data_IF_600339522290
#
_entry.id   IF_600339522290
#
_cell.length_a   1.000
_cell.length_b   1.000
_cell.length_c   1.000
_cell.angle_alpha   90.00
_cell.angle_beta   90.00
_cell.angle_gamma   90.00
#
_symmetry.space_group_name_H-M   'P 1'
#
loop_
_entity.id
_entity.type
_entity.pdbx_description
1 polymer ?
#
# COMPACT_ATOMS: atom_id res chain seq x y z
N UNK A 1 -4.50 6.59 22.41
CA UNK A 1 -3.02 6.49 22.52
C UNK A 1 -2.12 6.84 20.96
N UNK A 2 -2.00 7.69 20.61
CA UNK A 2 -1.58 8.07 19.04
C UNK A 2 0.14 7.44 18.94
N UNK A 3 0.32 6.27 18.75
CA UNK A 3 1.92 6.14 18.28
C UNK A 3 2.66 6.65 17.13
N UNK A 4 3.65 7.31 18.11
CA UNK A 4 4.44 8.32 16.52
C UNK A 4 4.56 6.91 15.57
N UNK A 5 4.50 7.46 14.47
CA UNK A 5 5.24 6.39 13.24
C UNK A 5 6.62 6.31 13.71
N UNK A 6 6.49 4.87 13.33
CA UNK A 6 8.21 4.12 14.39
C UNK A 6 9.38 4.05 12.24
N UNK A 7 8.38 4.18 11.48
CA UNK A 7 8.72 3.79 10.11
C UNK A 7 8.77 4.39 9.03
N UNK A 8 9.55 4.92 8.58
CA UNK A 8 9.36 5.32 6.78
C UNK A 8 9.82 4.36 5.55
N UNK A 9 8.38 3.82 4.66
CA UNK A 9 8.60 3.58 3.61
C UNK A 9 9.07 4.24 2.29
N UNK A 10 9.48 4.09 1.60
CA UNK A 10 9.89 5.26 0.47
C UNK A 10 9.64 4.05 -0.53
N UNK A 11 9.20 5.03 -1.68
CA UNK A 11 8.13 4.42 -2.73
C UNK A 11 8.84 5.54 -4.04
N UNK A 12 8.67 4.91 -5.19
CA UNK A 12 8.94 6.03 -6.39
C UNK A 12 8.51 7.24 -6.48
N UNK A 13 7.44 7.93 -5.74
CA UNK A 13 6.84 9.23 -5.70
C UNK A 13 6.75 9.41 -4.20
N UNK A 14 7.28 9.23 -3.21
CA UNK A 14 7.28 9.52 -2.10
C UNK A 14 7.55 8.93 -0.79
N UNK A 15 7.30 8.90 0.55
CA UNK A 15 7.48 8.57 1.59
C UNK A 15 5.72 8.35 2.16
N UNK A 16 5.61 7.10 2.43
CA UNK A 16 5.01 7.02 4.06
C UNK A 16 5.43 6.31 5.22
N UNK A 17 4.74 6.73 6.57
CA UNK A 17 4.92 6.70 7.50
C UNK A 17 3.96 5.97 7.85
N UNK A 18 4.19 4.76 8.45
CA UNK A 18 3.76 4.01 9.14
C UNK A 18 4.50 3.60 10.63
N UNK A 19 3.79 3.17 11.89
CA UNK A 19 4.05 2.99 13.10
C UNK A 19 4.27 0.98 12.78
N UNK A 20 4.07 0.64 11.60
CA UNK A 20 4.05 -1.05 11.38
C UNK A 20 5.33 -1.63 11.15
N UNK A 21 5.37 -3.10 11.36
CA UNK A 21 6.61 -3.22 11.00
C UNK A 21 6.92 -4.48 10.02
N UNK A 22 5.98 -4.67 10.14
CA UNK A 22 5.17 -5.40 8.88
C UNK A 22 5.45 -4.49 7.48
N UNK A 23 5.74 -5.79 6.03
CA UNK A 23 6.22 -4.76 4.63
C UNK A 23 4.56 -5.13 4.55
N UNK A 24 4.21 -3.76 3.35
CA UNK A 24 2.67 -3.64 2.45
C UNK A 24 3.02 -4.83 2.01
N UNK A 25 1.74 -5.16 1.40
CA UNK A 25 1.41 -6.47 0.67
C UNK A 25 1.22 -6.11 -0.96
N UNK A 26 0.62 -4.53 -0.60
CA UNK A 26 0.28 -4.02 -2.57
C UNK A 26 0.76 -2.97 -2.67
N UNK A 27 0.65 -2.14 -4.06
CA UNK A 27 1.19 -1.13 -4.36
C UNK A 27 -0.01 -0.12 -5.20
N UNK A 28 -0.33 0.74 -5.52
CA UNK A 28 -0.86 1.26 -6.13
C UNK A 28 0.40 1.42 -7.55
N UNK A 29 -0.57 1.08 -8.81
CA UNK A 29 -0.23 1.19 -10.25
C UNK A 29 0.23 2.77 -11.27
N UNK A 30 -0.13 3.59 -10.25
CA UNK A 30 -0.05 4.82 -10.59
C UNK A 30 0.08 6.37 -9.41
N UNK A 31 0.11 6.01 -8.80
CA UNK A 31 0.96 6.52 -7.61
C UNK A 31 2.10 5.99 -7.04
N UNK A 32 2.36 4.37 -6.99
CA UNK A 32 3.10 3.44 -6.30
C UNK A 32 3.10 3.71 -5.17
N UNK A 33 1.95 4.74 -4.01
CA UNK A 33 2.26 4.56 -2.59
C UNK A 33 1.82 2.90 -2.32
N UNK A 34 2.23 2.91 -1.61
CA UNK A 34 2.43 1.25 -0.90
C UNK A 34 1.08 0.88 0.03
N UNK A 35 0.41 -0.32 0.20
CA UNK A 35 -1.09 -0.15 1.11
C UNK A 35 -0.78 -1.53 1.60
N UNK A 36 -1.16 -1.52 2.75
CA UNK A 36 -1.69 -3.16 3.72
C UNK A 36 -3.02 -3.68 2.85
N UNK A 37 -2.93 -4.86 3.26
CA UNK A 37 -4.23 -5.83 2.74
C UNK A 37 -5.50 -5.02 3.07
N UNK A 38 -5.36 -5.14 4.71
CA UNK A 38 -6.16 -4.58 5.22
C UNK A 38 -6.93 -2.94 4.84
N UNK A 39 -5.98 -2.27 4.82
CA UNK A 39 -6.41 -0.66 3.69
C UNK A 39 -7.17 -1.11 2.42
N UNK A 40 -6.98 -2.02 2.09
CA UNK A 40 -7.79 -1.79 0.86
C UNK A 40 -9.68 -2.22 0.97
N UNK A 41 -9.92 -1.46 0.52
CA UNK A 41 -11.50 -2.40 0.86
C UNK A 41 -11.38 -3.20 0.01
N UNK A 42 -11.36 -4.73 0.39
CA UNK A 42 -12.01 -5.98 -0.66
C UNK A 42 -13.17 -6.72 0.03
N UNK A 43 -14.02 -5.71 0.61
CA UNK A 43 -14.93 -5.71 0.93
C UNK A 43 -16.36 -6.33 0.12
N UNK A 44 -15.63 -6.23 -1.67
CA UNK A 44 -16.25 -6.91 -2.43
C UNK A 44 -15.99 -7.21 -3.38
N UNK A 45 -15.94 -8.77 -3.06
CA UNK A 45 -15.95 -10.31 -3.67
C UNK A 45 -15.62 -10.05 -5.55
N UNK A 46 -16.02 -8.88 -5.73
CA UNK A 46 -16.19 -8.93 -7.85
C UNK A 46 -14.49 -8.41 -8.11
N UNK A 47 -14.99 -6.85 -7.01
CA UNK A 47 -14.04 -5.65 -7.42
C UNK A 47 -12.59 -5.80 -7.39
N UNK A 48 -11.70 -5.69 -8.52
CA UNK A 48 -9.95 -5.60 -8.15
C UNK A 48 -9.78 -4.39 -7.48
N UNK A 49 -8.97 -4.19 -6.19
CA UNK A 49 -8.63 -3.72 -4.92
C UNK A 49 -8.24 -2.34 -5.82
N UNK A 50 -9.46 -1.25 -5.32
CA UNK A 50 -8.46 0.03 -5.88
C UNK A 50 -7.85 0.83 -4.51
N UNK A 51 -7.09 1.60 -5.52
CA UNK A 51 -5.82 2.42 -4.53
C UNK A 51 -7.07 3.63 -3.99
N UNK A 52 -7.00 3.72 -2.54
CA UNK A 52 -7.65 4.55 -1.93
C UNK A 52 -7.40 5.88 -2.21
N UNK A 53 -6.08 6.40 -2.24
CA UNK A 53 -5.70 7.57 -2.36
C UNK A 53 -5.57 8.35 -3.46
N UNK A 54 -6.08 7.40 -5.06
CA UNK A 54 -5.97 8.10 -6.07
C UNK A 54 -7.33 7.48 -6.94
N UNK A 55 -7.71 6.17 -6.81
CA UNK A 55 -8.76 5.33 -7.45
C UNK A 55 -8.01 4.32 -8.50
N UNK A 56 -6.76 4.12 -8.81
CA UNK A 56 -6.44 3.32 -9.90
C UNK A 56 -6.15 1.92 -9.25
N UNK A 57 -5.67 1.20 -9.81
CA UNK A 57 -5.59 -0.49 -9.99
C UNK A 57 -4.65 -0.44 -8.36
N UNK A 58 -4.83 -1.25 -7.98
CA UNK A 58 -3.38 -2.00 -7.12
C UNK A 58 -2.93 -3.30 -7.42
N UNK A 59 -1.58 -3.45 -7.68
CA UNK A 59 -0.68 -4.53 -7.80
C UNK A 59 -0.45 -5.48 -6.19
N UNK A 60 -0.35 -6.66 -6.40
CA UNK A 60 0.17 -7.40 -5.01
C UNK A 60 1.63 -7.36 -5.40
N UNK A 61 2.01 -7.04 -4.23
CA UNK A 61 3.70 -7.13 -4.08
C UNK A 61 4.31 -8.31 -3.85
N UNK A 62 5.09 -9.02 -5.23
CA UNK A 62 5.72 -10.46 -4.76
C UNK A 62 7.56 -10.55 -4.87
N UNK A 63 8.05 -11.53 -4.59
CA UNK A 63 9.43 -11.58 -4.70
C UNK A 63 10.07 -11.04 -6.07
N UNK A 64 9.15 -11.04 -7.10
CA UNK A 64 9.52 -11.03 -8.40
C UNK A 64 9.39 -9.21 -9.10
N UNK A 65 8.34 -8.61 -8.46
CA UNK A 65 7.89 -7.52 -8.38
C UNK A 65 7.93 -6.69 -6.97
N UNK A 66 8.95 -6.53 -6.66
CA UNK A 66 8.90 -5.65 -5.34
C UNK A 66 8.08 -4.45 -4.98
N UNK A 67 8.24 -3.67 -4.18
CA UNK A 67 8.33 -1.87 -4.04
C UNK A 67 9.32 -1.41 -5.11
N UNK A 68 8.49 -0.80 -5.58
CA UNK A 68 8.88 0.21 -6.36
C UNK A 68 9.00 1.74 -6.13
#
# INVERSE_FOLDING_TARGET
MFEAPTRCIYYRNGITLTTRQDEPTHQCTSCYKPWYEEDLDLFIVVATPKCPYCGSNVRRLTKQRPLK
#
